data_IF_123611686148
#
_entry.id   IF_123611686148
#
_cell.length_a   1.000
_cell.length_b   1.000
_cell.length_c   1.000
_cell.angle_alpha   90.00
_cell.angle_beta   90.00
_cell.angle_gamma   90.00
#
_symmetry.space_group_name_H-M   'P 1'
#
loop_
_entity.id
_entity.type
_entity.pdbx_description
1 polymer ?
#
# COMPACT_ATOMS: atom_id res chain seq x y z
N UNK A 1 -29.54 -13.40 -14.58
CA UNK A 1 -28.08 -12.34 -14.23
C UNK A 1 -28.40 -11.57 -15.31
N UNK A 2 -27.97 -10.25 -15.50
CA UNK A 2 -28.13 -8.64 -16.13
C UNK A 2 -27.04 -8.79 -16.52
N UNK A 3 -27.02 -8.31 -17.62
CA UNK A 3 -25.79 -7.67 -18.74
C UNK A 3 -24.93 -6.59 -18.34
N UNK A 4 -25.58 -5.66 -17.76
CA UNK A 4 -25.14 -4.69 -16.89
C UNK A 4 -24.25 -5.07 -15.25
N UNK A 5 -24.87 -6.05 -14.81
CA UNK A 5 -24.22 -6.80 -13.79
C UNK A 5 -22.53 -7.39 -14.23
N UNK A 6 -22.27 -7.60 -14.91
CA UNK A 6 -21.43 -8.56 -15.68
C UNK A 6 -19.69 -7.12 -16.20
N UNK A 7 -21.30 -6.44 -16.71
CA UNK A 7 -20.07 -5.02 -17.20
C UNK A 7 -19.87 -4.44 -15.77
N UNK A 8 -20.43 -4.49 -15.02
CA UNK A 8 -19.87 -3.49 -13.38
C UNK A 8 -18.73 -4.67 -13.21
N UNK A 9 -18.96 -5.65 -12.92
CA UNK A 9 -17.41 -6.54 -12.50
C UNK A 9 -17.26 -6.55 -13.17
N UNK A 10 -16.08 -6.35 -14.60
CA UNK A 10 -15.49 -6.22 -15.58
C UNK A 10 -14.79 -4.96 -15.16
N UNK A 11 -15.50 -3.68 -14.53
CA UNK A 11 -14.74 -2.72 -14.80
C UNK A 11 -14.60 -2.44 -13.04
N UNK A 12 -14.99 -2.99 -11.98
CA UNK A 12 -14.53 -3.47 -10.78
C UNK A 12 -13.26 -3.94 -10.38
N UNK A 13 -12.95 -5.39 -11.11
CA UNK A 13 -11.77 -5.95 -11.48
C UNK A 13 -10.92 -5.07 -11.97
N UNK A 14 -10.63 -4.34 -13.38
CA UNK A 14 -9.84 -3.29 -13.63
C UNK A 14 -9.48 -2.36 -12.68
N UNK A 15 -10.17 -2.32 -12.03
CA UNK A 15 -9.71 -0.76 -11.28
C UNK A 15 -8.66 -1.42 -10.13
N UNK A 16 -9.47 -3.32 -9.31
CA UNK A 16 -8.86 -3.43 -8.34
C UNK A 16 -7.22 -3.89 -8.67
N UNK A 17 -7.55 -4.30 -9.97
CA UNK A 17 -5.95 -4.55 -11.09
C UNK A 17 -4.98 -3.51 -11.06
N UNK A 18 -5.47 -2.05 -10.85
CA UNK A 18 -5.01 -0.58 -10.59
C UNK A 18 -4.82 -0.42 -12.07
N UNK A 19 -5.92 -0.67 -12.64
CA UNK A 19 -6.06 0.34 -14.10
C UNK A 19 -6.99 1.82 -13.67
N UNK A 20 -6.34 2.52 -14.66
CA UNK A 20 -6.56 4.02 -14.28
C UNK A 20 -7.79 4.17 -15.21
N UNK A 21 -8.96 4.63 -15.20
CA UNK A 21 -10.23 4.81 -15.45
C UNK A 21 -9.63 6.84 -17.10
N UNK A 22 -10.05 6.68 -17.85
CA UNK A 22 -10.09 8.06 -18.58
C UNK A 22 -11.29 8.31 -19.06
N UNK A 23 -11.12 9.78 -19.07
CA UNK A 23 -12.22 10.50 -20.01
C UNK A 23 -12.66 10.15 -21.45
N UNK A 24 -12.24 9.51 -22.06
CA UNK A 24 -12.83 8.80 -23.06
C UNK A 24 -13.50 7.36 -22.89
N UNK A 25 -14.34 7.45 -23.99
CA UNK A 25 -15.47 6.33 -23.94
C UNK A 25 -14.91 5.21 -25.20
N UNK A 26 -15.79 4.18 -24.76
CA UNK A 26 -15.45 3.19 -26.74
C UNK A 26 -16.72 3.55 -26.75
N UNK A 27 -16.26 3.84 -28.04
CA UNK A 27 -17.95 3.51 -29.38
C UNK A 27 -18.46 2.86 -29.84
N UNK A 28 -18.21 1.48 -29.12
CA UNK A 28 -19.33 0.56 -29.38
C UNK A 28 -19.47 0.26 -28.87
N UNK A 29 -19.26 0.23 -26.90
CA UNK A 29 -20.54 -0.18 -25.76
C UNK A 29 -20.67 1.09 -24.88
N UNK A 30 -20.14 2.19 -25.26
CA UNK A 30 -20.19 3.55 -24.14
C UNK A 30 -19.76 3.18 -22.73
N UNK A 31 -19.10 2.23 -22.51
CA UNK A 31 -17.75 2.24 -21.33
C UNK A 31 -16.64 2.98 -21.57
N UNK A 32 -16.44 3.88 -20.45
CA UNK A 32 -15.23 4.37 -19.86
C UNK A 32 -13.95 3.18 -20.49
N UNK A 33 -12.96 4.21 -21.33
CA UNK A 33 -11.94 3.38 -21.87
C UNK A 33 -10.72 3.40 -20.33
N UNK A 34 -10.05 2.66 -20.55
CA UNK A 34 -9.10 2.42 -19.11
C UNK A 34 -7.89 2.32 -19.40
N UNK A 35 -6.48 3.00 -19.14
CA UNK A 35 -5.11 2.64 -18.86
C UNK A 35 -4.72 1.68 -18.10
N UNK A 36 -4.26 0.41 -18.59
CA UNK A 36 -3.59 -0.67 -17.74
C UNK A 36 -1.71 -0.84 -18.10
N UNK A 37 -0.90 -1.31 -17.80
CA UNK A 37 0.63 -1.37 -17.65
C UNK A 37 1.29 0.36 -18.77
N UNK A 38 0.01 1.14 -19.40
CA UNK A 38 0.60 1.76 -20.72
C UNK A 38 -0.37 1.87 -21.40
N UNK A 39 -0.93 0.40 -21.70
CA UNK A 39 -1.67 -0.03 -22.87
C UNK A 39 -3.26 0.68 -22.96
N UNK A 40 -3.96 0.96 -23.49
CA UNK A 40 -5.24 1.71 -23.33
C UNK A 40 -6.47 0.48 -23.86
N UNK A 41 -7.50 0.09 -23.33
CA UNK A 41 -8.38 -0.66 -23.46
C UNK A 41 -9.60 -0.45 -23.13
N UNK A 42 -10.75 -0.98 -23.41
CA UNK A 42 -12.24 -1.34 -23.09
C UNK A 42 -12.22 -2.78 -22.08
N UNK A 43 -12.70 -2.29 -21.23
CA UNK A 43 -12.64 -3.45 -19.61
C UNK A 43 -14.01 -3.82 -20.90
N UNK A 44 -14.98 -3.69 -21.14
CA UNK A 44 -16.33 -4.69 -22.05
C UNK A 44 -15.81 -5.23 -23.51
N UNK A 45 -15.32 -4.56 -24.63
CA UNK A 45 -14.93 -4.88 -25.62
C UNK A 45 -13.28 -5.92 -25.84
N UNK A 46 -12.79 -5.98 -24.68
CA UNK A 46 -11.63 -7.18 -24.14
C UNK A 46 -12.39 -8.23 -23.71
N UNK A 47 -13.25 -8.21 -23.14
CA UNK A 47 -14.11 -8.93 -22.51
C UNK A 47 -13.98 -10.48 -22.02
N UNK A 48 -12.93 -11.00 -23.09
CA UNK A 48 -12.64 -12.00 -22.41
C UNK A 48 -11.03 -12.68 -22.39
N UNK A 49 -10.30 -12.32 -21.08
CA UNK A 49 -9.15 -12.25 -21.49
C UNK A 49 -8.17 -11.68 -20.43
N UNK A 50 -8.63 -11.04 -19.84
CA UNK A 50 -7.67 -9.67 -18.66
C UNK A 50 -7.58 -10.31 -17.20
N UNK A 51 -7.65 -11.45 -17.26
CA UNK A 51 -7.30 -12.17 -15.79
C UNK A 51 -7.10 -13.81 -16.20
N UNK A 52 -5.94 -14.00 -17.03
CA UNK A 52 -5.90 -16.02 -17.54
C UNK A 52 -4.21 -15.35 -17.56
N UNK A 53 -3.57 -14.41 -19.12
CA UNK A 53 -2.45 -14.67 -19.22
C UNK A 53 -1.91 -12.93 -19.41
N UNK A 54 -1.27 -12.44 -18.89
CA UNK A 54 -0.32 -11.06 -18.85
C UNK A 54 1.11 -11.39 -18.54
N UNK A 55 1.75 -11.68 -19.90
CA UNK A 55 3.29 -11.81 -19.45
C UNK A 55 3.93 -10.15 -19.43
N UNK A 56 4.31 -9.34 -18.17
CA UNK A 56 5.48 -8.29 -18.30
C UNK A 56 5.42 -7.91 -19.94
N UNK A 57 5.08 -6.82 -20.19
CA UNK A 57 5.34 -6.10 -21.46
C UNK A 57 7.14 -5.71 -20.88
N UNK A 58 8.23 -5.75 -21.82
CA UNK A 58 9.69 -5.58 -21.22
C UNK A 58 8.96 -3.35 -21.30
N UNK A 59 9.91 -2.49 -20.85
CA UNK A 59 9.82 -1.61 -21.17
C UNK A 59 9.86 -1.02 -22.23
N UNK A 60 8.68 -0.65 -23.13
CA UNK A 60 9.00 0.20 -24.60
C UNK A 60 9.38 1.94 -23.93
N UNK A 61 10.44 2.14 -24.77
CA UNK A 61 10.91 3.30 -24.97
C UNK A 61 10.24 4.90 -25.21
N UNK A 62 10.05 5.59 -24.25
CA UNK A 62 9.49 6.77 -24.95
C UNK A 62 9.99 7.50 -25.81
N UNK A 63 9.34 8.49 -26.93
CA UNK A 63 9.58 9.23 -27.38
C UNK A 63 9.09 10.55 -26.88
N UNK A 64 9.97 11.35 -26.70
CA UNK A 64 9.80 13.01 -26.34
C UNK A 64 8.91 13.66 -27.50
N UNK A 65 7.84 14.52 -27.59
CA UNK A 65 6.83 14.89 -28.78
C UNK A 65 6.33 15.96 -27.55
N UNK A 66 6.72 17.36 -27.46
CA UNK A 66 6.76 18.57 -26.63
C UNK A 66 6.32 19.26 -27.68
N UNK A 67 4.61 20.19 -27.19
CA UNK A 67 3.67 21.08 -27.54
C UNK A 67 3.09 21.91 -26.55
N UNK A 68 3.39 22.96 -26.39
CA UNK A 68 2.35 23.56 -26.03
C UNK A 68 2.56 25.04 -26.71
N UNK A 69 0.78 25.39 -27.01
CA UNK A 69 0.67 26.72 -26.44
C UNK A 69 -1.02 26.78 -26.10
N UNK A 70 -1.85 27.77 -25.84
CA UNK A 70 -0.75 28.50 -24.74
C UNK A 70 -1.95 28.99 -23.43
N UNK A 71 -2.12 29.95 -22.69
CA UNK A 71 -2.96 31.15 -21.99
C UNK A 71 -4.44 31.61 -22.09
N UNK A 72 -4.85 31.14 -21.46
CA UNK A 72 -6.22 32.46 -20.70
C UNK A 72 -6.39 32.31 -19.72
N UNK A 73 -6.41 33.73 -19.37
CA UNK A 73 -5.90 34.71 -17.58
C UNK A 73 -7.25 34.90 -17.16
N UNK A 74 -7.90 34.96 -16.12
CA UNK A 74 -8.96 35.48 -15.68
C UNK A 74 -8.67 35.59 -13.46
N UNK A 75 -7.96 36.83 -13.75
CA UNK A 75 -8.11 38.22 -12.58
C UNK A 75 -8.44 37.37 -11.14
N UNK A 76 -7.54 37.99 -10.13
CA UNK A 76 -7.55 37.86 -8.69
C UNK A 76 -8.83 38.67 -8.04
N UNK A 77 -9.31 38.73 -6.93
CA UNK A 77 -9.16 39.74 -6.09
C UNK A 77 -8.31 39.66 -4.78
N UNK A 78 -7.61 40.81 -4.34
CA UNK A 78 -6.37 40.88 -3.17
C UNK A 78 -7.69 41.45 -1.71
N UNK A 79 -7.56 40.70 -0.85
CA UNK A 79 -7.74 41.23 0.31
C UNK A 79 -6.92 40.62 1.82
N UNK A 80 -6.35 41.38 1.82
CA UNK A 80 -6.06 40.48 3.48
C UNK A 80 -6.49 41.85 4.93
N UNK A 81 -6.80 42.25 5.99
CA UNK A 81 -5.63 42.09 6.81
C UNK A 81 -5.16 41.66 7.94
N UNK A 82 -4.60 42.57 8.60
CA UNK A 82 -3.76 41.95 10.31
C UNK A 82 -4.03 42.61 11.55
N UNK A 83 -3.47 42.04 12.74
CA UNK A 83 -3.72 42.80 13.86
C UNK A 83 -4.26 41.31 14.82
N UNK A 84 -3.43 40.98 15.73
CA UNK A 84 -2.83 40.85 16.43
C UNK A 84 -3.27 41.24 18.02
N UNK A 85 -2.79 40.73 19.09
CA UNK A 85 -2.82 40.68 20.51
C UNK A 85 -4.21 40.79 21.02
N UNK A 86 -4.21 39.87 22.51
CA UNK A 86 -3.44 40.06 23.39
C UNK A 86 -3.37 38.34 24.45
N UNK A 87 -3.13 38.33 25.56
CA UNK A 87 -2.87 36.83 26.31
C UNK A 87 -2.87 37.98 27.33
N UNK A 88 -3.64 38.14 28.85
CA UNK A 88 -3.11 37.01 29.89
C UNK A 88 -3.97 36.89 30.21
N UNK A 89 -4.68 35.54 31.52
CA UNK A 89 -3.96 35.01 32.56
C UNK A 89 -3.76 33.77 32.35
N UNK A 90 -3.91 32.99 33.90
CA UNK A 90 -3.14 33.38 35.32
C UNK A 90 -2.53 32.07 35.29
N UNK A 91 -2.45 31.90 36.96
CA UNK A 91 -1.67 31.46 37.84
C UNK A 91 -2.75 29.80 38.26
N UNK A 92 -2.13 28.64 38.26
CA UNK A 92 -0.44 27.87 39.32
C UNK A 92 -0.80 28.22 40.85
N UNK A 93 0.35 27.45 41.33
CA UNK A 93 0.70 25.72 41.61
C UNK A 93 -0.28 24.75 42.54
N UNK A 94 0.23 23.36 42.21
CA UNK A 94 0.34 22.46 43.46
C UNK A 94 1.83 21.75 42.97
N UNK A 95 2.44 21.99 43.43
CA UNK A 95 3.91 20.70 43.36
C UNK A 95 3.50 19.69 44.48
N UNK A 96 3.56 18.49 43.97
CA UNK A 96 4.32 17.18 45.56
C UNK A 96 5.28 16.46 44.86
N UNK A 97 6.92 16.02 45.25
CA UNK A 97 7.37 15.24 44.98
C UNK A 97 7.97 13.89 45.06
N UNK A 98 8.83 13.27 43.91
CA UNK A 98 8.84 11.95 44.19
C UNK A 98 10.16 11.45 45.89
N UNK A 99 10.47 10.46 46.40
CA UNK A 99 10.69 9.32 45.82
C UNK A 99 9.57 8.20 46.62
N UNK A 100 9.83 6.84 47.14
CA UNK A 100 11.51 5.94 46.91
C UNK A 100 10.79 4.51 46.75
N UNK A 101 12.25 4.23 45.61
CA UNK A 101 12.73 2.51 46.10
C UNK A 101 12.13 1.22 46.38
N UNK A 102 11.48 0.58 46.01
CA UNK A 102 12.31 -1.30 45.92
C UNK A 102 12.03 -1.58 44.08
N UNK A 103 12.75 -2.40 43.43
CA UNK A 103 13.81 -3.12 43.98
C UNK A 103 13.36 -4.67 44.72
N UNK A 104 13.20 -5.70 43.76
CA UNK A 104 13.71 -7.65 43.81
C UNK A 104 14.21 -7.92 42.67
N UNK A 105 14.88 -8.51 42.39
CA UNK A 105 15.37 -9.21 41.09
C UNK A 105 15.67 -10.36 40.90
N UNK A 106 15.65 -11.55 39.89
CA UNK A 106 16.81 -12.17 39.40
C UNK A 106 16.12 -13.57 39.97
N UNK A 107 15.86 -14.84 39.37
CA UNK A 107 17.05 -15.04 38.03
C UNK A 107 15.90 -15.66 37.36
N UNK A 108 15.74 -16.47 35.84
CA UNK A 108 17.16 -17.36 35.29
C UNK A 108 17.14 -16.76 33.95
N UNK A 109 18.47 -16.70 33.24
CA UNK A 109 18.78 -17.13 32.24
C UNK A 109 19.10 -18.48 31.75
N UNK A 110 19.16 -18.69 30.49
CA UNK A 110 20.11 -18.42 29.09
C UNK A 110 19.56 -18.02 28.08
N UNK A 111 19.76 -16.15 27.64
CA UNK A 111 19.67 -15.92 26.45
C UNK A 111 21.03 -17.04 25.51
N UNK A 112 20.97 -17.96 24.92
CA UNK A 112 21.11 -18.61 23.88
C UNK A 112 21.97 -17.85 22.75
N UNK A 113 22.78 -16.74 22.79
CA UNK A 113 23.53 -16.68 21.66
C UNK A 113 24.31 -17.55 20.76
N UNK A 114 23.79 -18.56 20.01
CA UNK A 114 24.71 -19.00 18.97
C UNK A 114 24.94 -18.29 17.88
N UNK A 115 25.99 -18.28 17.80
CA UNK A 115 26.88 -17.78 16.09
C UNK A 115 26.57 -19.14 15.75
N UNK A 116 26.03 -18.61 14.45
CA UNK A 116 25.50 -19.41 13.39
C UNK A 116 25.38 -18.12 11.90
N UNK A 117 26.59 -18.90 11.65
CA UNK A 117 27.04 -18.33 9.66
C UNK A 117 25.36 -19.08 9.01
N UNK A 118 24.28 -18.70 9.58
CA UNK A 118 22.93 -19.75 9.03
C UNK A 118 23.05 -20.05 7.74
N UNK A 119 22.30 -21.16 7.73
CA UNK A 119 21.95 -21.16 5.95
C UNK A 119 21.19 -20.38 5.91
N UNK A 120 20.45 -20.15 4.31
CA UNK A 120 19.40 -19.23 3.52
C UNK A 120 18.61 -19.78 4.32
N UNK A 121 18.10 -21.49 4.69
CA UNK A 121 16.85 -21.95 5.01
C UNK A 121 16.92 -21.08 6.50
N UNK A 122 17.82 -21.23 7.06
CA UNK A 122 18.36 -21.03 8.65
C UNK A 122 17.15 -19.58 8.89
N UNK A 123 17.78 -18.48 8.16
CA UNK A 123 17.82 -17.44 8.18
C UNK A 123 15.85 -17.41 7.91
N UNK A 124 15.52 -18.23 7.32
CA UNK A 124 13.86 -17.73 6.40
C UNK A 124 13.22 -18.80 7.14
N UNK A 125 13.63 -19.93 8.54
CA UNK A 125 12.67 -20.00 9.48
C UNK A 125 12.71 -19.28 10.55
N UNK A 126 13.75 -18.12 10.94
CA UNK A 126 13.55 -17.73 11.75
C UNK A 126 13.08 -15.96 10.89
N UNK A 127 12.76 -15.88 10.13
CA UNK A 127 11.56 -15.01 9.57
C UNK A 127 10.16 -15.29 9.41
N UNK A 128 9.97 -17.01 9.44
CA UNK A 128 8.41 -17.62 9.87
C UNK A 128 8.30 -17.31 11.03
N UNK A 129 8.75 -17.60 12.01
CA UNK A 129 9.09 -17.17 13.71
C UNK A 129 8.14 -15.84 14.33
N UNK A 130 9.61 -14.84 13.09
CA UNK A 130 9.73 -13.48 13.25
C UNK A 130 7.61 -12.73 12.66
N UNK A 131 7.40 -13.62 11.92
CA UNK A 131 6.30 -13.16 11.30
C UNK A 131 4.50 -13.79 12.16
N UNK A 132 5.40 -15.22 12.52
CA UNK A 132 4.11 -15.10 13.24
C UNK A 132 3.89 -14.87 14.75
N UNK A 133 4.87 -13.73 15.27
CA UNK A 133 4.84 -13.33 16.29
C UNK A 133 4.21 -11.59 15.82
N UNK A 134 4.15 -11.34 14.89
CA UNK A 134 3.75 -10.05 14.76
C UNK A 134 2.35 -10.61 14.38
N UNK A 135 1.88 -11.61 13.88
CA UNK A 135 0.43 -11.76 13.36
C UNK A 135 -0.39 -11.80 14.75
N UNK A 136 0.13 -12.07 16.18
CA UNK A 136 -0.51 -12.85 17.02
C UNK A 136 -0.89 -10.73 17.72
N UNK A 137 -0.10 -10.13 17.30
CA UNK A 137 -0.25 -8.64 18.09
C UNK A 137 -0.85 -7.90 16.76
N UNK A 138 -0.94 -7.67 15.89
CA UNK A 138 -1.79 -7.17 14.42
C UNK A 138 -3.26 -7.24 14.68
N UNK A 139 -3.97 -6.30 14.42
CA UNK A 139 -4.98 -6.57 14.57
C UNK A 139 -5.99 -5.89 13.25
N UNK A 140 -5.08 -5.76 11.73
CA UNK A 140 -5.58 -5.42 10.69
C UNK A 140 -5.62 -6.90 9.71
N UNK A 141 -7.23 -6.72 9.37
CA UNK A 141 -6.80 -7.86 9.12
C UNK A 141 -6.30 -7.98 7.15
N UNK A 142 -6.11 -6.90 6.47
CA UNK A 142 -5.48 -6.89 5.47
C UNK A 142 -3.74 -7.56 6.21
N UNK A 143 -3.34 -6.63 6.97
CA UNK A 143 -1.95 -7.04 7.44
C UNK A 143 -2.15 -8.34 7.68
N UNK A 144 -2.59 -8.78 8.21
CA UNK A 144 -2.89 -10.63 8.51
C UNK A 144 -2.80 -11.74 7.18
N UNK A 145 -3.75 -11.09 6.29
CA UNK A 145 -3.27 -11.69 5.14
C UNK A 145 -2.22 -11.24 4.07
N UNK A 146 -1.58 -10.30 4.20
CA UNK A 146 0.24 -9.47 3.96
C UNK A 146 1.18 -10.45 4.01
N UNK A 147 1.04 -10.48 5.53
CA UNK A 147 1.59 -11.79 6.53
C UNK A 147 1.54 -13.44 6.40
N UNK A 148 0.46 -13.79 6.53
CA UNK A 148 0.60 -15.30 5.73
C UNK A 148 0.37 -15.35 4.30
N UNK A 149 0.67 -14.65 3.59
CA UNK A 149 1.02 -14.53 1.85
C UNK A 149 2.45 -14.24 2.18
N UNK A 150 3.29 -13.53 3.05
CA UNK A 150 4.91 -13.91 2.92
C UNK A 150 4.90 -14.55 3.77
N UNK A 151 4.49 -15.92 4.78
CA UNK A 151 4.70 -16.77 5.11
C UNK A 151 4.89 -17.96 4.05
N UNK A 152 3.68 -17.69 3.21
CA UNK A 152 3.62 -19.19 2.22
C UNK A 152 4.75 -19.42 1.17
N UNK A 153 5.16 -17.84 0.48
CA UNK A 153 5.90 -17.51 0.00
C UNK A 153 7.61 -18.06 0.39
N UNK A 154 7.68 -18.00 1.92
CA UNK A 154 8.91 -18.48 2.50
C UNK A 154 8.78 -19.92 2.86
N UNK A 155 7.74 -20.93 2.91
CA UNK A 155 7.63 -22.05 2.47
C UNK A 155 8.13 -22.50 1.28
N UNK A 156 7.39 -22.24 0.65
CA UNK A 156 8.17 -22.14 -1.11
C UNK A 156 9.74 -22.46 -1.54
N UNK A 157 9.87 -21.04 -1.07
CA UNK A 157 11.33 -20.74 -0.61
C UNK A 157 12.31 -21.84 -0.23
N UNK A 158 11.71 -22.03 1.48
CA UNK A 158 12.79 -23.35 1.86
C UNK A 158 12.09 -24.78 1.26
N UNK A 159 11.43 -25.31 0.65
CA UNK A 159 11.48 -26.76 -0.21
C UNK A 159 12.21 -27.00 -0.77
N UNK A 160 12.11 -25.41 -2.08
CA UNK A 160 13.46 -25.44 -3.04
C UNK A 160 14.75 -25.68 -2.27
N UNK A 161 14.82 -25.53 -1.45
CA UNK A 161 16.26 -25.28 -0.77
C UNK A 161 16.41 -26.70 0.14
N UNK A 162 15.67 -27.40 0.45
CA UNK A 162 15.85 -28.74 1.15
C UNK A 162 16.48 -29.97 -0.18
#
# INVERSE_FOLDING_TARGET
MSDSDDKIKQISRLLELGGTMLAQHCTTCGAPMFRYHGDVLCPICQGEGVGADIIPPEPVKRPEAAVAPQMVATEQPTVSPVIENQIPADQVPISFASPDVRTEAIPTTPTKQVECMGSVSDMMKMKLESLAAQIQSENDPRRINEYLETMEKIIDILDRLS
#
